data_IF_495786120566
#
_entry.id   IF_495786120566
#
_cell.length_a   1.000
_cell.length_b   1.000
_cell.length_c   1.000
_cell.angle_alpha   90.00
_cell.angle_beta   90.00
_cell.angle_gamma   90.00
#
_symmetry.space_group_name_H-M   'P 1'
#
loop_
_entity.id
_entity.type
_entity.pdbx_description
1 polymer ?
#
# COMPACT_ATOMS: atom_id res chain seq x y z
N UNK A 1 -15.58 9.19 -0.89
CA UNK A 1 -14.16 9.16 -0.69
C UNK A 1 -13.41 10.17 -0.71
N UNK A 2 -12.31 10.65 0.27
CA UNK A 2 -11.63 12.29 0.35
C UNK A 2 -10.39 11.75 -1.00
N UNK A 3 -10.72 13.14 -1.93
CA UNK A 3 -9.43 13.22 -2.80
C UNK A 3 -8.74 14.30 -2.32
N UNK A 4 -7.54 14.31 -2.38
CA UNK A 4 -6.60 15.35 -2.26
C UNK A 4 -5.79 16.11 -3.35
N UNK A 5 -5.74 17.35 -2.92
CA UNK A 5 -4.49 17.70 -3.91
C UNK A 5 -2.89 17.81 -2.97
N UNK A 6 -1.77 17.31 -3.73
CA UNK A 6 -0.55 17.12 -3.21
C UNK A 6 0.45 18.20 -4.19
N UNK A 7 0.37 19.27 -3.25
CA UNK A 7 1.16 20.61 -4.06
C UNK A 7 2.55 19.71 -4.26
N UNK A 8 3.22 19.03 -3.48
CA UNK A 8 4.39 18.18 -3.75
C UNK A 8 4.86 17.95 -5.15
N UNK A 9 3.76 17.25 -5.77
CA UNK A 9 3.77 17.04 -7.20
C UNK A 9 3.85 18.40 -8.50
N UNK A 10 3.95 19.64 -7.72
CA UNK A 10 4.29 21.03 -9.10
C UNK A 10 4.77 21.85 -8.08
N UNK A 11 5.38 21.79 -6.39
CA UNK A 11 5.45 23.14 -5.94
C UNK A 11 7.33 22.28 -5.75
N UNK A 12 7.84 23.24 -5.77
CA UNK A 12 9.69 23.13 -5.07
C UNK A 12 9.64 22.79 -3.65
N UNK A 13 8.88 23.37 -3.19
CA UNK A 13 8.50 24.01 -1.33
C UNK A 13 7.57 22.81 -1.02
N UNK A 14 7.95 22.03 -0.10
CA UNK A 14 6.86 21.44 1.06
C UNK A 14 6.02 21.98 1.47
N UNK A 15 4.74 21.80 0.64
CA UNK A 15 3.49 22.27 1.68
C UNK A 15 2.49 21.20 2.11
N UNK A 16 1.86 21.40 2.90
CA UNK A 16 0.34 20.21 3.31
C UNK A 16 -0.42 20.36 2.27
N UNK A 17 -0.88 18.90 2.39
CA UNK A 17 -1.95 18.42 1.17
C UNK A 17 -3.07 19.28 1.65
N UNK A 18 -3.93 19.73 0.04
CA UNK A 18 -5.16 20.17 0.56
C UNK A 18 -6.45 19.17 0.36
N UNK A 19 -7.16 19.28 1.28
CA UNK A 19 -8.65 18.54 0.93
C UNK A 19 -9.35 19.18 -0.05
N UNK A 20 -10.08 18.25 -0.77
CA UNK A 20 -10.72 18.54 -1.62
C UNK A 20 -12.43 17.77 -1.51
N UNK A 21 -13.26 18.98 -1.57
CA UNK A 21 -14.54 18.37 -1.50
C UNK A 21 -15.70 19.17 -2.49
N UNK A 22 -16.75 18.58 -3.13
CA UNK A 22 -17.19 17.02 -2.66
C UNK A 22 -16.25 16.19 -2.85
N UNK A 23 -16.62 15.13 -1.70
CA UNK A 23 -16.40 13.98 -1.99
C UNK A 23 -16.43 12.64 -3.61
N UNK A 24 -15.77 12.04 -3.21
CA UNK A 24 -15.76 11.29 -4.65
C UNK A 24 -17.08 10.07 -4.56
N UNK A 25 -18.02 9.80 -5.12
CA UNK A 25 -18.61 8.41 -5.11
C UNK A 25 -17.17 6.75 -5.05
N UNK A 26 -17.90 6.28 -4.44
CA UNK A 26 -16.78 4.63 -4.65
C UNK A 26 -17.05 4.61 -6.31
N UNK A 27 -15.98 3.51 -6.81
CA UNK A 27 -15.72 3.13 -7.71
C UNK A 27 -17.28 1.54 -7.51
N UNK A 28 -17.51 1.58 -9.12
CA UNK A 28 -18.60 0.47 -9.17
C UNK A 28 -18.12 -0.62 -9.60
N UNK A 29 -17.06 -0.07 -11.28
CA UNK A 29 -16.33 -1.25 -12.03
C UNK A 29 -15.50 -2.06 -11.21
N UNK A 30 -14.73 -2.42 -10.22
CA UNK A 30 -13.86 -2.90 -9.48
C UNK A 30 -14.30 -2.67 -8.15
N UNK A 31 -13.32 -3.44 -6.83
CA UNK A 31 -13.49 -3.31 -5.29
C UNK A 31 -11.87 -3.08 -5.39
N UNK A 32 -12.42 -2.31 -4.19
CA UNK A 32 -11.14 -1.20 -3.13
C UNK A 32 -10.31 -2.87 -2.54
N UNK A 33 -9.19 -2.77 -2.61
CA UNK A 33 -8.70 -3.35 -1.42
C UNK A 33 -7.72 -2.44 -0.94
N UNK A 34 -6.96 -2.81 0.74
CA UNK A 34 -6.04 -2.30 1.36
C UNK A 34 -5.54 -3.28 1.97
N UNK A 35 -3.93 -2.97 2.14
CA UNK A 35 -3.06 -4.00 3.05
C UNK A 35 -1.58 -3.03 3.58
N UNK A 36 -0.48 -3.88 3.58
CA UNK A 36 0.57 -3.33 3.26
C UNK A 36 1.18 -2.02 2.57
N UNK A 37 2.22 -1.32 2.66
CA UNK A 37 2.92 -0.39 1.62
C UNK A 37 3.53 -1.25 1.31
N UNK A 38 4.13 -2.15 2.10
CA UNK A 38 5.65 -3.48 2.11
C UNK A 38 5.14 -4.31 1.30
N UNK A 39 5.15 -5.03 -0.03
CA UNK A 39 4.90 -5.94 -0.44
C UNK A 39 6.04 -6.60 -1.34
N UNK A 40 5.72 -7.86 -1.44
CA UNK A 40 6.87 -8.87 -2.38
C UNK A 40 5.84 -8.87 -3.82
N UNK A 41 6.49 -8.57 -5.27
CA UNK A 41 5.99 -8.44 -6.15
C UNK A 41 6.57 -9.79 -7.41
N UNK A 42 5.40 -10.93 -8.05
CA UNK A 42 6.43 -11.33 -8.76
C UNK A 42 6.27 -11.01 -9.87
N UNK A 43 7.90 -10.86 -11.24
CA UNK A 43 7.90 -10.69 -12.34
C UNK A 43 6.84 -10.78 -12.96
N UNK A 44 5.66 -11.57 -13.31
CA UNK A 44 4.85 -11.43 -14.06
C UNK A 44 3.45 -10.74 -13.35
N UNK A 45 3.37 -10.40 -12.71
CA UNK A 45 2.56 -9.61 -12.02
C UNK A 45 2.60 -8.28 -12.45
N UNK A 46 4.68 -7.70 -12.08
CA UNK A 46 4.99 -6.40 -12.72
C UNK A 46 5.18 -6.23 -14.26
N UNK A 47 5.16 -7.34 -14.74
CA UNK A 47 5.28 -7.33 -16.57
C UNK A 47 3.61 -6.73 -16.69
N UNK A 48 2.57 -7.37 -15.82
CA UNK A 48 1.02 -6.97 -16.26
C UNK A 48 0.41 -5.66 -16.20
N UNK A 49 1.36 -4.83 -14.69
CA UNK A 49 0.75 -3.64 -14.13
C UNK A 49 1.25 -2.73 -15.30
N UNK A 50 2.73 -2.98 -15.71
CA UNK A 50 3.74 -1.98 -17.12
C UNK A 50 3.16 -2.04 -18.64
N UNK A 51 2.92 -3.40 -18.88
CA UNK A 51 2.78 -3.18 -20.17
C UNK A 51 1.66 -4.05 -20.54
N UNK A 52 0.93 -4.95 -19.74
CA UNK A 52 -0.42 -5.17 -19.86
C UNK A 52 -0.96 -4.46 -20.59
N UNK A 53 -2.05 -5.21 -21.03
CA UNK A 53 -3.11 -4.54 -22.15
C UNK A 53 -4.20 -4.10 -21.93
N UNK A 54 -4.66 -4.79 -20.71
CA UNK A 54 -5.74 -4.45 -19.95
C UNK A 54 -6.00 -3.13 -19.08
N UNK A 55 -7.13 -2.57 -19.01
CA UNK A 55 -7.21 -0.77 -18.34
C UNK A 55 -7.49 -0.99 -16.89
N UNK A 56 -7.38 -1.65 -16.70
CA UNK A 56 -7.52 -1.78 -14.77
C UNK A 56 -6.18 -0.91 -14.22
N UNK A 57 -4.88 -1.31 -14.59
CA UNK A 57 -4.23 -0.49 -13.84
C UNK A 57 -4.03 0.68 -14.00
N UNK A 58 -4.16 1.29 -15.55
CA UNK A 58 -3.71 2.44 -16.00
C UNK A 58 -4.84 3.73 -15.29
N UNK A 59 -6.61 2.77 -15.08
CA UNK A 59 -7.55 3.32 -14.50
C UNK A 59 -7.18 3.42 -12.91
N UNK A 60 -6.63 2.62 -12.35
CA UNK A 60 -6.15 2.49 -10.99
C UNK A 60 -4.81 3.84 -10.23
N UNK A 61 -4.04 3.64 -11.64
CA UNK A 61 -3.44 5.26 -11.67
C UNK A 61 -3.96 6.33 -11.60
N UNK A 62 -4.64 6.28 -12.57
CA UNK A 62 -5.30 7.72 -12.49
C UNK A 62 -6.21 8.06 -11.09
N UNK A 63 -7.08 6.55 -10.79
CA UNK A 63 -7.59 6.91 -9.41
C UNK A 63 -6.76 7.20 -8.20
N UNK A 64 -5.90 6.47 -8.06
CA UNK A 64 -5.50 6.80 -6.87
C UNK A 64 -4.41 8.03 -6.78
N UNK A 65 -4.00 8.94 -7.86
CA UNK A 65 -3.36 9.49 -7.82
C UNK A 65 -3.68 11.17 -7.27
N UNK A 66 -5.11 11.05 -6.71
CA UNK A 66 -5.44 11.58 -6.13
C UNK A 66 -5.69 11.40 -4.31
N UNK A 67 -5.55 10.30 -3.79
CA UNK A 67 -5.09 9.48 -2.94
C UNK A 67 -4.36 9.61 -1.69
N UNK A 68 -4.38 9.66 -0.23
CA UNK A 68 -3.23 9.52 0.66
C UNK A 68 -2.84 7.77 0.44
N UNK A 69 -1.46 7.83 0.48
CA UNK A 69 -1.16 6.44 0.89
C UNK A 69 -1.68 5.31 -0.20
N UNK A 70 -1.24 5.82 -1.50
CA UNK A 70 -1.92 5.34 -3.08
C UNK A 70 -1.19 3.83 -2.83
N UNK A 71 0.43 3.62 -2.31
CA UNK A 71 1.09 2.01 -2.31
C UNK A 71 0.48 1.16 -1.55
N UNK A 72 -0.61 1.56 -0.45
CA UNK A 72 -1.05 0.72 0.79
C UNK A 72 -3.05 0.30 -0.24
N UNK A 73 -2.93 0.49 -1.39
CA UNK A 73 -4.25 0.48 -2.45
C UNK A 73 -4.23 -0.12 -3.88
N UNK A 74 -3.08 0.52 -4.07
CA UNK A 74 -3.33 0.25 -5.61
C UNK A 74 -2.67 -1.10 -5.97
N UNK A 75 -1.71 -1.53 -5.58
CA UNK A 75 -1.34 -3.36 -5.83
C UNK A 75 -1.95 -3.98 -5.26
N UNK A 76 -3.02 -3.41 -3.72
CA UNK A 76 -3.94 -4.69 -3.54
C UNK A 76 -4.88 -4.61 -4.33
N UNK A 77 -5.51 -3.45 -5.29
CA UNK A 77 -7.12 -3.71 -5.87
C UNK A 77 -6.95 -4.56 -6.88
N UNK A 78 -5.54 -4.12 -7.86
CA UNK A 78 -5.13 -5.01 -9.20
C UNK A 78 -4.99 -6.21 -8.88
N UNK A 79 -4.07 -6.47 -7.82
CA UNK A 79 -4.37 -8.60 -7.63
C UNK A 79 -5.31 -9.16 -7.68
N UNK A 80 -6.02 -8.62 -6.39
CA UNK A 80 -7.76 -9.16 -6.04
C UNK A 80 -8.85 -9.22 -7.20
N UNK A 81 -8.74 -7.92 -8.22
CA UNK A 81 -9.75 -7.69 -8.87
C UNK A 81 -8.90 -8.50 -10.29
N UNK A 82 -7.80 -9.00 -10.60
CA UNK A 82 -7.42 -10.15 -11.82
C UNK A 82 -7.72 -11.14 -11.68
N UNK A 83 -8.43 -11.96 -12.36
CA UNK A 83 -8.95 -13.01 -12.20
C UNK A 83 -7.46 -14.37 -12.18
N UNK A 84 -6.69 -13.99 -12.90
CA UNK A 84 -5.57 -14.35 -13.34
C UNK A 84 -4.19 -14.31 -12.15
N UNK A 85 -4.07 -13.30 -11.62
CA UNK A 85 -3.25 -13.18 -10.52
C UNK A 85 -3.78 -13.30 -8.71
N UNK A 86 -5.26 -13.03 -8.59
CA UNK A 86 -5.60 -13.03 -7.11
C UNK A 86 -5.96 -14.40 -6.82
N UNK A 87 -5.49 -15.72 -7.31
CA UNK A 87 -5.67 -16.84 -7.01
C UNK A 87 -3.93 -16.83 -6.24
N UNK A 88 -2.73 -16.24 -6.88
CA UNK A 88 -1.43 -15.98 -6.52
C UNK A 88 -1.04 -15.21 -5.33
N UNK A 89 -2.39 -14.29 -4.69
CA UNK A 89 -2.76 -13.44 -3.50
C UNK A 89 -2.22 -14.03 -2.38
N UNK A 90 -0.99 -13.96 -1.34
CA UNK A 90 -0.73 -14.39 -0.09
C UNK A 90 -1.18 -13.06 0.36
N UNK A 91 -1.89 -13.33 1.49
CA UNK A 91 -2.45 -12.25 2.23
C UNK A 91 -1.30 -12.14 3.36
N UNK A 92 0.27 -12.12 3.38
CA UNK A 92 1.10 -11.69 4.29
C UNK A 92 2.19 -11.21 3.51
N UNK A 93 2.82 -10.10 3.99
CA UNK A 93 3.87 -8.72 3.38
C UNK A 93 5.51 -9.63 4.02
N UNK A 94 5.36 -10.52 4.76
CA UNK A 94 6.85 -10.99 5.17
C UNK A 94 7.40 -10.69 6.03
N UNK A 95 6.78 -9.23 6.60
CA UNK A 95 7.32 -8.37 7.34
C UNK A 95 6.85 -8.75 8.90
N UNK A 96 7.92 -8.59 9.54
CA UNK A 96 7.51 -8.41 11.55
C UNK A 96 7.31 -7.27 11.48
N UNK A 97 5.99 -6.54 11.72
CA UNK A 97 5.94 -5.12 12.29
C UNK A 97 5.45 -5.41 13.40
N UNK A 98 5.52 -4.77 14.41
CA UNK A 98 5.25 -4.52 16.03
C UNK A 98 4.14 -3.17 15.84
N UNK A 99 3.26 -3.26 16.16
CA UNK A 99 1.91 -2.09 15.79
C UNK A 99 1.65 -1.86 17.45
N UNK A 100 1.36 -0.82 17.53
CA UNK A 100 0.89 -0.27 18.91
C UNK A 100 -0.73 -0.70 19.32
N UNK A 101 -0.95 -1.53 20.46
CA UNK A 101 -2.53 -1.62 20.85
C UNK A 101 -3.96 -0.53 20.84
N UNK A 102 -3.31 0.56 20.44
CA UNK A 102 -3.99 1.89 20.02
C UNK A 102 -3.74 1.87 18.40
N UNK A 103 -4.11 2.06 17.51
CA UNK A 103 -3.67 2.64 16.02
C UNK A 103 -2.97 3.73 16.30
N UNK A 104 -1.94 3.89 15.73
CA UNK A 104 -1.09 4.81 15.37
C UNK A 104 -0.60 4.85 13.80
N UNK A 105 -0.49 5.97 13.26
CA UNK A 105 0.33 6.27 11.98
C UNK A 105 1.94 5.35 11.93
N UNK A 106 2.23 5.47 12.43
CA UNK A 106 3.86 4.20 12.50
C UNK A 106 4.11 3.31 13.55
N UNK A 107 4.38 2.20 12.90
CA UNK A 107 4.79 1.06 13.90
C UNK A 107 5.87 1.53 15.02
N UNK A 108 5.74 0.61 16.31
CA UNK A 108 6.83 0.58 17.21
C UNK A 108 8.51 0.46 16.72
N UNK A 109 8.68 1.16 17.57
CA UNK A 109 10.37 0.49 17.60
C UNK A 109 10.50 -0.64 18.06
N UNK A 110 11.27 -1.84 17.66
CA UNK A 110 11.73 -2.78 17.78
C UNK A 110 13.21 -2.80 18.32
N UNK A 111 13.25 -3.91 19.35
CA UNK A 111 14.13 -3.55 20.47
C UNK A 111 14.50 -4.94 20.51
N UNK A 112 15.87 -5.37 22.01
CA UNK A 112 16.22 -6.88 21.68
C UNK A 112 15.06 -7.39 22.49
N UNK A 113 13.88 -6.67 23.15
CA UNK A 113 12.75 -7.41 23.66
C UNK A 113 12.06 -8.27 22.94
N UNK A 114 12.08 -7.68 21.74
CA UNK A 114 10.96 -8.71 20.16
C UNK A 114 12.12 -9.58 19.82
N UNK A 115 13.36 -9.96 20.17
CA UNK A 115 14.06 -10.71 19.45
C UNK A 115 13.48 -12.24 19.12
N UNK A 116 12.56 -12.40 20.25
CA UNK A 116 11.34 -14.02 20.49
C UNK A 116 10.05 -13.89 19.31
N UNK A 117 9.56 -12.84 19.42
CA UNK A 117 8.44 -12.99 18.79
C UNK A 117 9.01 -12.73 17.02
N UNK A 118 9.80 -11.96 17.05
CA UNK A 118 10.71 -12.12 15.65
C UNK A 118 11.09 -13.09 15.00
N UNK A 119 11.56 -13.70 15.81
CA UNK A 119 12.14 -15.46 15.23
C UNK A 119 11.11 -16.01 14.98
N UNK A 120 9.72 -16.04 15.99
CA UNK A 120 8.98 -16.86 15.91
C UNK A 120 8.07 -16.74 14.84
N UNK A 121 8.33 -15.66 14.21
CA UNK A 121 7.13 -15.20 13.31
C UNK A 121 7.31 -15.81 12.12
N UNK A 122 8.20 -16.30 11.90
CA UNK A 122 9.14 -16.97 10.33
C UNK A 122 9.15 -15.79 9.11
N UNK A 123 8.56 -14.68 9.49
CA UNK A 123 9.33 -13.38 8.70
C UNK A 123 10.45 -12.90 8.20
N UNK A 124 10.93 -12.79 6.84
CA UNK A 124 11.72 -12.29 6.47
C UNK A 124 12.48 -11.40 6.43
N UNK A 125 11.83 -10.31 7.18
CA UNK A 125 12.03 -8.97 7.04
C UNK A 125 11.24 -8.46 8.44
N UNK A 126 11.55 -7.31 9.06
CA UNK A 126 11.29 -6.78 10.41
C UNK A 126 11.10 -5.21 10.09
N UNK A 127 10.33 -4.51 10.64
CA UNK A 127 10.54 -3.05 11.15
C UNK A 127 9.74 -2.45 12.22
N UNK A 128 9.79 -1.13 12.57
CA UNK A 128 11.15 -0.25 12.26
C UNK A 128 12.50 -0.69 13.48
N UNK A 129 13.56 -0.51 12.88
CA UNK A 129 14.83 -0.35 14.05
C UNK A 129 15.20 0.78 14.00
N UNK A 130 15.34 2.00 15.14
CA UNK A 130 16.16 2.63 15.71
C UNK A 130 17.44 2.76 14.79
N UNK A 131 18.31 3.89 14.61
CA UNK A 131 19.70 4.05 14.25
C UNK A 131 20.56 3.46 15.59
N UNK A 132 21.27 2.59 15.04
CA UNK A 132 22.57 2.50 16.32
C UNK A 132 23.30 4.21 16.11
#
# INVERSE_FOLDING_TARGET
>A
MPSIIDPALYMLNKSNIIWVRPDRSLPNAFKLHTGSAWMVLSRPFVEYIIWGWDNLPRTLLMYYTNFVSSPEFYFHTIICNVPEFSKTALNHDLHYIAWHRLPRQHPRLLSLTNMRPIIASGAAFARKFSRN
#
